data_IF_368801394159
#
_entry.id   IF_368801394159
#
_cell.length_a   1.000
_cell.length_b   1.000
_cell.length_c   1.000
_cell.angle_alpha   90.00
_cell.angle_beta   90.00
_cell.angle_gamma   90.00
#
_symmetry.space_group_name_H-M   'P 1'
#
loop_
_entity.id
_entity.type
_entity.pdbx_description
1 polymer ?
#
# COMPACT_ATOMS: atom_id res chain seq x y z
N UNK A 1 12.55 -49.16 52.27
CA UNK A 1 12.51 -47.55 51.28
C UNK A 1 11.99 -48.02 50.17
N UNK A 2 10.87 -46.98 49.86
CA UNK A 2 9.48 -47.55 48.15
C UNK A 2 10.79 -46.59 47.73
N UNK A 3 10.82 -47.10 46.39
CA UNK A 3 11.75 -46.37 45.35
C UNK A 3 10.32 -46.33 44.30
N UNK A 4 11.01 -44.52 44.14
CA UNK A 4 9.97 -43.60 43.49
C UNK A 4 10.49 -43.92 42.06
N UNK A 5 10.00 -44.34 41.06
CA UNK A 5 10.37 -43.94 39.19
C UNK A 5 10.18 -42.73 39.05
N UNK A 6 11.20 -41.87 38.32
CA UNK A 6 10.37 -40.64 38.19
C UNK A 6 11.02 -40.35 36.36
N UNK A 7 9.64 -40.95 36.00
CA UNK A 7 9.55 -40.68 34.44
C UNK A 7 9.95 -39.17 33.82
N UNK A 8 10.66 -39.18 32.53
CA UNK A 8 11.37 -38.59 31.80
C UNK A 8 10.47 -38.01 30.75
N UNK A 9 10.34 -37.14 31.04
CA UNK A 9 9.23 -36.12 29.72
C UNK A 9 10.39 -35.18 28.93
N UNK A 10 10.76 -35.19 27.71
CA UNK A 10 11.86 -34.67 26.79
C UNK A 10 10.72 -33.87 26.08
N UNK A 11 10.20 -32.71 26.14
CA UNK A 11 9.33 -31.60 25.27
C UNK A 11 9.98 -31.41 24.24
N UNK A 12 9.89 -31.77 23.26
CA UNK A 12 10.37 -31.70 21.33
C UNK A 12 9.76 -30.09 21.23
N UNK A 13 10.57 -29.41 21.09
CA UNK A 13 10.02 -27.65 20.79
C UNK A 13 10.12 -28.63 19.11
N UNK A 14 8.82 -28.39 18.21
CA UNK A 14 8.77 -28.39 16.99
C UNK A 14 8.81 -27.14 16.81
N UNK A 15 10.01 -26.46 16.00
CA UNK A 15 10.36 -24.77 15.61
C UNK A 15 9.48 -25.64 14.07
N UNK A 16 8.12 -24.91 13.98
CA UNK A 16 7.45 -24.84 13.28
C UNK A 16 7.80 -23.86 12.65
N UNK A 17 8.23 -23.80 10.93
CA UNK A 17 9.17 -23.14 10.06
C UNK A 17 7.90 -22.24 9.67
N UNK A 18 7.67 -20.78 10.39
CA UNK A 18 7.13 -19.44 9.36
C UNK A 18 8.51 -19.81 8.14
N UNK A 19 7.92 -20.29 7.17
CA UNK A 19 8.08 -19.74 6.10
C UNK A 19 7.80 -18.28 5.70
N UNK A 20 9.21 -17.71 5.94
CA UNK A 20 9.09 -16.10 5.99
C UNK A 20 9.56 -16.24 4.66
N UNK A 21 8.34 -15.87 3.44
CA UNK A 21 8.84 -15.63 2.50
C UNK A 21 9.45 -14.45 2.48
N UNK A 22 10.49 -13.71 2.94
CA UNK A 22 10.61 -12.58 3.21
C UNK A 22 11.24 -12.51 2.16
N UNK A 23 10.87 -11.64 0.90
CA UNK A 23 11.54 -10.80 -0.03
C UNK A 23 12.71 -9.99 0.59
N UNK A 24 13.70 -11.16 1.23
CA UNK A 24 15.07 -10.18 1.60
C UNK A 24 15.40 -9.15 0.21
N UNK A 25 15.23 -7.54 1.36
CA UNK A 25 15.72 -6.51 0.53
C UNK A 25 17.29 -6.83 0.13
N UNK A 26 17.43 -7.88 -1.15
CA UNK A 26 19.10 -7.83 -1.08
C UNK A 26 19.14 -7.15 -2.53
N UNK A 27 19.84 -5.55 -1.70
CA UNK A 27 20.33 -4.70 -3.20
C UNK A 27 21.53 -5.78 -4.48
N UNK A 28 20.68 -6.31 -4.53
CA UNK A 28 21.43 -6.95 -6.22
C UNK A 28 22.10 -5.99 -7.22
N UNK A 29 23.33 -6.08 -7.41
CA UNK A 29 23.91 -4.80 -7.92
C UNK A 29 23.40 -4.49 -9.17
N UNK A 30 22.94 -3.55 -9.29
CA UNK A 30 22.57 -2.79 -10.61
C UNK A 30 20.71 -2.35 -10.86
N UNK A 31 19.91 -2.65 -10.43
CA UNK A 31 18.41 -2.36 -10.11
C UNK A 31 17.99 -0.85 -9.43
N UNK A 32 17.29 -0.27 -10.24
CA UNK A 32 16.90 1.22 -10.08
C UNK A 32 15.71 1.21 -9.01
N UNK A 33 16.12 2.24 -7.98
CA UNK A 33 14.89 1.85 -6.86
C UNK A 33 13.36 2.45 -7.93
N UNK A 34 12.29 2.18 -7.39
CA UNK A 34 11.00 2.57 -7.68
C UNK A 34 10.84 3.53 -7.44
N UNK A 35 10.41 4.82 -8.74
CA UNK A 35 10.05 5.89 -8.14
C UNK A 35 8.56 5.96 -8.52
N UNK A 36 8.43 7.37 -7.91
CA UNK A 36 6.57 7.56 -8.52
C UNK A 36 6.35 9.54 -9.15
N UNK A 37 5.38 8.92 -9.24
CA UNK A 37 4.83 10.37 -10.18
C UNK A 37 3.31 10.58 -9.68
N UNK A 38 3.15 11.46 -9.74
CA UNK A 38 1.34 11.53 -9.49
C UNK A 38 0.98 12.61 -10.21
N UNK A 39 -0.46 12.22 -10.73
CA UNK A 39 -1.28 12.89 -11.37
C UNK A 39 -2.68 12.72 -11.08
N UNK A 40 -3.75 14.02 -10.79
CA UNK A 40 -4.98 14.03 -9.95
C UNK A 40 -5.59 14.56 -11.47
N UNK A 41 -7.27 14.45 -11.40
CA UNK A 41 -8.07 14.90 -12.36
C UNK A 41 -8.78 15.63 -11.47
N UNK A 42 -9.73 17.08 -11.71
CA UNK A 42 -9.93 17.94 -11.49
C UNK A 42 -11.16 17.14 -10.12
N UNK A 43 -11.09 18.09 -8.74
CA UNK A 43 -11.57 17.24 -7.82
C UNK A 43 -13.12 17.18 -7.70
N UNK A 44 -13.80 16.11 -7.34
CA UNK A 44 -15.07 15.94 -7.07
C UNK A 44 -16.01 16.13 -5.46
N UNK A 45 -14.72 16.84 -4.71
CA UNK A 45 -15.20 17.34 -3.37
C UNK A 45 -15.10 16.87 -2.00
N UNK A 46 -14.64 17.57 -1.40
CA UNK A 46 -14.65 17.37 0.27
C UNK A 46 -13.06 18.18 0.47
N UNK A 47 -12.47 17.83 1.49
CA UNK A 47 -11.21 18.41 1.41
C UNK A 47 -10.45 18.07 0.36
N UNK A 48 -10.46 19.52 -1.09
CA UNK A 48 -9.82 18.44 -2.56
C UNK A 48 -8.71 17.82 -2.12
N UNK A 49 -8.73 16.67 -2.64
CA UNK A 49 -7.88 15.39 -3.14
C UNK A 49 -7.67 15.81 -4.47
N UNK A 50 -6.19 16.63 -4.72
CA UNK A 50 -5.62 17.30 -5.29
C UNK A 50 -3.93 16.79 -5.46
N UNK A 51 -3.11 17.24 -6.85
CA UNK A 51 -1.92 16.61 -6.65
C UNK A 51 -1.45 17.54 -5.79
N UNK A 52 -1.81 19.10 -5.60
CA UNK A 52 -1.72 19.88 -4.67
C UNK A 52 -1.78 19.21 -2.66
N UNK A 53 -2.97 19.03 -2.75
CA UNK A 53 -3.09 18.78 -0.95
C UNK A 53 -2.47 17.75 -0.95
N UNK A 54 -2.25 16.60 -1.89
CA UNK A 54 -1.66 15.47 -1.69
C UNK A 54 0.02 15.72 -1.22
N UNK A 55 0.35 16.68 -1.75
CA UNK A 55 1.53 17.75 -1.59
C UNK A 55 1.52 18.10 -0.10
N UNK A 56 0.24 18.21 0.64
CA UNK A 56 0.69 18.76 1.77
C UNK A 56 1.14 17.99 2.66
N UNK A 57 1.06 18.11 3.75
CA UNK A 57 1.65 17.67 5.22
C UNK A 57 0.78 16.02 5.47
N UNK A 58 1.51 15.15 5.99
CA UNK A 58 0.94 13.74 6.11
C UNK A 58 0.88 13.51 7.86
N UNK A 59 -0.15 14.05 8.94
CA UNK A 59 0.07 13.82 10.23
C UNK A 59 -1.33 13.26 10.60
N UNK A 60 -1.84 13.31 11.77
CA UNK A 60 -2.82 13.15 12.47
C UNK A 60 -4.52 13.96 12.57
N UNK A 61 -3.69 15.43 11.84
CA UNK A 61 -4.92 16.37 11.22
C UNK A 61 -4.41 16.88 9.79
N UNK A 62 -3.77 16.39 9.05
CA UNK A 62 -3.42 16.93 7.75
C UNK A 62 -3.26 15.60 6.57
N UNK A 63 -4.19 15.79 5.47
CA UNK A 63 -4.79 14.44 4.56
C UNK A 63 -3.70 14.40 3.74
N UNK A 64 -3.08 14.93 3.69
CA UNK A 64 -1.43 15.11 2.74
C UNK A 64 -1.07 13.44 2.65
N UNK A 65 -0.41 12.91 1.25
CA UNK A 65 0.40 11.54 0.84
C UNK A 65 -0.53 10.57 0.31
N UNK A 66 -0.04 9.43 0.42
CA UNK A 66 -1.23 8.36 -0.36
C UNK A 66 -0.30 6.86 0.35
N UNK A 67 -0.91 5.59 -0.13
CA UNK A 67 -0.92 4.50 0.50
C UNK A 67 -0.69 3.79 -1.03
N UNK A 68 0.00 3.19 -0.86
CA UNK A 68 0.25 1.81 -2.09
C UNK A 68 0.51 0.22 -1.29
N UNK A 69 -0.65 -0.37 -2.68
CA UNK A 69 -0.73 -1.11 -2.27
C UNK A 69 0.59 -2.35 -4.17
N UNK A 70 1.08 -3.09 -3.17
CA UNK A 70 2.28 -3.62 -4.89
C UNK A 70 2.13 -4.93 -4.35
N UNK A 71 1.81 -5.54 -5.82
CA UNK A 71 1.73 -7.01 -5.77
C UNK A 71 2.97 -7.58 -6.94
N UNK A 72 3.67 -8.33 -6.66
CA UNK A 72 4.84 -8.51 -7.32
C UNK A 72 3.84 -9.76 -8.01
N UNK A 73 4.18 -10.19 -8.95
CA UNK A 73 3.22 -10.67 -10.12
C UNK A 73 4.07 -12.21 -11.02
N UNK A 74 5.50 -11.83 -10.70
CA UNK A 74 6.35 -12.79 -11.40
C UNK A 74 6.18 -12.50 -12.72
N UNK A 75 6.11 -12.94 -13.96
CA UNK A 75 6.08 -12.90 -15.46
C UNK A 75 4.75 -12.79 -15.60
N UNK A 76 3.76 -13.21 -15.23
CA UNK A 76 2.25 -13.12 -15.08
C UNK A 76 1.71 -12.18 -15.70
N UNK A 77 1.11 -11.70 -16.53
CA UNK A 77 0.12 -10.07 -16.31
C UNK A 77 -0.73 -10.28 -15.03
N UNK A 78 -1.18 -9.70 -14.49
CA UNK A 78 -2.19 -8.97 -13.04
C UNK A 78 -3.47 -9.80 -13.29
N UNK A 79 -3.74 -9.89 -14.35
CA UNK A 79 -5.09 -10.82 -14.73
C UNK A 79 -4.97 -12.24 -14.77
N UNK A 80 -4.18 -12.70 -15.07
CA UNK A 80 -3.29 -14.11 -14.84
C UNK A 80 -3.04 -14.55 -13.13
N UNK A 81 -2.76 -13.41 -12.52
CA UNK A 81 -2.03 -13.67 -11.10
C UNK A 81 -2.86 -13.23 -10.24
N UNK A 82 -3.67 -12.35 -10.23
CA UNK A 82 -4.49 -11.59 -9.26
C UNK A 82 -5.26 -12.50 -8.09
N UNK A 83 -5.91 -14.06 -8.61
CA UNK A 83 -6.53 -14.60 -7.71
C UNK A 83 -5.69 -15.09 -7.09
N UNK A 84 -4.35 -14.72 -6.91
CA UNK A 84 -3.26 -15.82 -5.95
C UNK A 84 -2.37 -15.05 -5.39
N UNK A 85 -2.09 -13.75 -5.38
CA UNK A 85 -0.63 -12.79 -4.71
C UNK A 85 -1.55 -11.96 -4.15
N UNK A 86 -0.68 -11.83 -3.03
CA UNK A 86 -0.98 -10.38 -1.96
C UNK A 86 -0.27 -9.47 -2.23
N UNK A 87 -0.55 -8.25 -1.37
CA UNK A 87 0.35 -7.45 -1.85
C UNK A 87 1.98 -7.21 -1.09
N UNK A 88 2.38 -8.12 -1.62
CA UNK A 88 3.77 -8.47 -1.28
C UNK A 88 5.00 -7.76 -1.32
N UNK A 89 4.51 -6.67 -1.94
CA UNK A 89 6.14 -5.45 -2.97
C UNK A 89 6.12 -4.63 -1.94
N UNK A 90 4.64 -4.14 -1.44
CA UNK A 90 4.17 -3.11 -0.75
C UNK A 90 3.05 -2.94 -0.25
N UNK A 91 2.70 -3.44 1.02
CA UNK A 91 2.09 -2.72 1.99
C UNK A 91 1.29 -1.50 2.45
N UNK A 92 0.34 -0.90 2.26
CA UNK A 92 0.08 0.19 3.23
C UNK A 92 1.01 1.03 2.63
N UNK A 93 2.05 1.31 2.04
CA UNK A 93 3.40 2.21 1.96
C UNK A 93 2.85 3.29 1.98
N UNK A 94 2.89 4.03 3.02
CA UNK A 94 2.95 5.67 2.71
C UNK A 94 3.92 6.23 1.99
N UNK A 95 3.26 6.79 0.85
CA UNK A 95 3.92 7.89 0.47
C UNK A 95 3.90 9.24 0.73
N UNK A 96 5.31 9.93 0.56
CA UNK A 96 4.79 11.73 0.98
C UNK A 96 5.67 12.63 0.08
N UNK A 97 5.17 13.82 -0.05
CA UNK A 97 6.26 15.12 -1.17
C UNK A 97 7.04 15.58 -0.03
N UNK A 98 8.59 15.71 -0.53
CA UNK A 98 9.25 16.39 -0.23
C UNK A 98 9.28 17.73 -0.76
N UNK A 99 8.73 18.50 -0.10
CA UNK A 99 8.79 20.38 -0.94
C UNK A 99 10.42 20.75 -1.16
N UNK A 100 11.42 20.27 -0.51
CA UNK A 100 12.72 20.58 -0.73
C UNK A 100 13.59 20.01 -1.73
N UNK A 101 13.04 18.65 -1.79
CA UNK A 101 14.22 17.71 -2.61
C UNK A 101 12.61 17.51 -4.18
N UNK A 102 11.56 18.08 -4.32
CA UNK A 102 10.69 18.49 -5.16
C UNK A 102 10.26 17.01 -5.99
N UNK A 103 10.13 15.86 -4.93
CA UNK A 103 9.70 14.54 -5.36
C UNK A 103 8.94 14.10 -4.68
N UNK A 104 8.38 12.65 -4.76
CA UNK A 104 7.44 11.71 -3.51
C UNK A 104 8.95 10.79 -3.36
N UNK A 105 8.32 10.25 -1.95
CA UNK A 105 9.54 9.62 -1.32
C UNK A 105 8.84 9.14 -0.45
N UNK A 106 9.27 7.55 -0.01
CA UNK A 106 8.93 6.50 1.04
C UNK A 106 10.21 6.14 1.70
N UNK A 107 9.56 5.11 2.70
CA UNK A 107 10.40 4.33 3.37
C UNK A 107 9.88 3.37 3.84
N UNK A 108 10.40 1.93 3.73
CA UNK A 108 11.45 1.19 3.64
C UNK A 108 11.91 2.02 1.56
N UNK A 109 13.09 2.13 1.25
CA UNK A 109 13.13 2.02 -0.49
C UNK A 109 13.12 0.72 -0.92
N UNK A 110 11.94 0.53 -1.86
CA UNK A 110 11.85 -0.81 -2.76
C UNK A 110 12.69 -0.42 -4.20
N UNK A 111 13.20 -1.77 -4.97
CA UNK A 111 13.97 -1.74 -5.71
C UNK A 111 13.14 -2.59 -6.71
N UNK A 112 13.51 -2.72 -7.99
CA UNK A 112 12.91 -3.72 -8.88
C UNK A 112 13.24 -4.71 -9.37
N UNK A 113 12.36 -5.79 -9.46
CA UNK A 113 13.25 -7.87 -9.54
C UNK A 113 13.91 -7.77 -10.57
N UNK A 114 15.10 -8.42 -9.76
CA UNK A 114 16.27 -8.87 -10.77
C UNK A 114 15.90 -9.42 -12.45
N UNK A 115 14.46 -9.65 -12.62
CA UNK A 115 14.53 -10.83 -13.33
C UNK A 115 13.50 -9.59 -14.47
N UNK A 116 13.98 -9.11 -15.82
CA UNK A 116 13.29 -8.15 -16.56
C UNK A 116 12.03 -8.42 -16.83
N UNK A 117 11.44 -9.74 -16.86
CA UNK A 117 10.11 -9.85 -17.46
C UNK A 117 9.18 -10.10 -16.24
N UNK A 118 9.42 -10.09 -14.82
CA UNK A 118 9.06 -10.16 -13.97
C UNK A 118 8.34 -8.74 -13.61
N UNK A 119 7.13 -8.82 -12.88
CA UNK A 119 5.95 -7.39 -13.29
C UNK A 119 5.41 -6.91 -11.80
N UNK A 120 5.28 -5.67 -11.52
CA UNK A 120 4.35 -5.42 -10.20
C UNK A 120 3.57 -4.57 -10.79
N UNK A 121 2.62 -4.97 -9.91
CA UNK A 121 1.05 -4.29 -10.20
C UNK A 121 0.58 -3.36 -8.95
N UNK A 122 0.45 -1.95 -9.23
CA UNK A 122 0.52 -0.89 -7.90
C UNK A 122 -0.80 -0.43 -7.95
N UNK A 123 -1.44 -0.43 -6.59
CA UNK A 123 -2.81 0.30 -6.41
C UNK A 123 -2.58 1.20 -5.61
N UNK A 124 -2.94 3.05 -5.53
CA UNK A 124 -3.15 3.38 -4.87
C UNK A 124 -3.98 4.28 -3.82
N UNK A 125 -4.35 4.48 -3.32
CA UNK A 125 -5.21 5.69 -2.64
C UNK A 125 -4.78 6.56 -1.84
N UNK A 126 -5.85 7.76 -1.95
CA UNK A 126 -5.65 9.05 -1.01
C UNK A 126 -6.85 9.44 -0.66
N UNK A 127 -7.30 10.58 0.37
CA UNK A 127 -5.63 10.36 1.21
C UNK A 127 -5.35 9.12 2.51
N UNK A 128 -3.74 8.96 2.54
CA UNK A 128 -3.10 8.36 3.20
C UNK A 128 -4.35 7.78 4.79
N UNK A 129 -3.99 6.51 5.01
CA UNK A 129 -4.37 5.94 6.03
C UNK A 129 -3.45 5.05 6.76
N UNK A 130 -2.74 5.30 7.83
CA UNK A 130 -1.89 4.54 8.56
C UNK A 130 -2.37 3.23 9.51
N UNK A 131 -3.85 3.22 9.77
CA UNK A 131 -4.46 2.41 10.60
C UNK A 131 -5.37 1.64 9.13
N UNK A 132 -4.98 0.47 8.74
CA UNK A 132 -5.50 -0.09 7.83
C UNK A 132 -7.15 -0.95 8.02
N UNK A 133 -7.17 -1.40 9.41
CA UNK A 133 -8.39 -1.33 10.29
C UNK A 133 -9.11 0.30 9.99
N UNK A 134 -8.69 1.40 9.61
CA UNK A 134 -9.62 2.97 9.55
C UNK A 134 -9.72 3.50 10.69
N UNK A 135 -9.51 4.69 10.87
CA UNK A 135 -9.72 6.00 11.93
C UNK A 135 -9.98 7.26 11.63
N UNK A 136 -8.61 7.78 11.31
CA UNK A 136 -8.37 9.41 11.23
C UNK A 136 -9.44 9.62 10.10
N UNK A 137 -9.19 9.18 8.20
CA UNK A 137 -10.13 9.30 7.26
C UNK A 137 -11.07 8.41 7.15
N UNK A 138 -11.43 7.19 8.14
CA UNK A 138 -12.20 6.50 7.60
C UNK A 138 -11.89 5.44 6.65
N UNK A 139 -10.76 5.25 6.00
CA UNK A 139 -10.46 4.46 5.61
C UNK A 139 -10.11 3.04 6.05
N UNK A 140 -10.51 2.08 5.61
CA UNK A 140 -10.43 0.33 5.83
C UNK A 140 -9.96 -0.37 4.52
N UNK A 141 -8.69 -1.04 4.60
CA UNK A 141 -7.98 -1.33 3.48
C UNK A 141 -7.61 -2.94 3.41
N UNK A 142 -8.01 -3.47 2.58
CA UNK A 142 -7.78 -5.17 2.38
C UNK A 142 -6.27 -5.13 3.32
N UNK A 143 -6.08 -6.35 3.79
CA UNK A 143 -4.83 -6.92 4.96
C UNK A 143 -3.37 -6.97 3.93
N UNK A 144 -2.98 -7.33 4.67
CA UNK A 144 -1.71 -7.89 3.85
C UNK A 144 -1.30 -9.93 3.39
N UNK A 145 -2.25 -10.01 4.41
CA UNK A 145 -2.70 -11.90 4.17
C UNK A 145 -3.47 -12.34 2.97
N UNK A 146 -4.34 -11.05 2.56
CA UNK A 146 -5.52 -11.20 1.46
C UNK A 146 -4.85 -11.61 -0.05
N UNK A 147 -5.55 -12.26 -1.17
CA UNK A 147 -5.22 -12.18 -2.02
C UNK A 147 -6.22 -11.66 -2.85
N UNK A 148 -6.07 -10.84 -4.07
CA UNK A 148 -6.71 -10.53 -5.31
C UNK A 148 -6.68 -8.77 -4.97
N UNK A 149 -7.63 -8.19 -5.77
CA UNK A 149 -7.38 -7.10 -5.82
C UNK A 149 -8.23 -6.10 -4.67
N UNK A 150 -7.45 -5.34 -3.97
CA UNK A 150 -7.13 -4.66 -2.99
C UNK A 150 -8.55 -4.13 -2.96
N UNK A 151 -9.36 -3.95 -1.55
CA UNK A 151 -10.32 -3.34 -1.61
C UNK A 151 -10.36 -2.02 -0.35
N UNK A 152 -11.31 -1.23 -0.38
CA UNK A 152 -11.02 -0.12 0.27
C UNK A 152 -12.65 0.13 0.72
N UNK A 153 -13.07 -0.21 1.92
CA UNK A 153 -13.99 0.59 2.78
C UNK A 153 -13.75 1.77 3.23
N UNK A 154 -14.97 2.62 3.02
CA UNK A 154 -14.85 4.29 3.21
C UNK A 154 -16.33 4.21 3.98
N UNK A 155 -15.88 4.79 5.33
CA UNK A 155 -17.29 5.36 6.16
C UNK A 155 -17.24 6.63 5.98
N UNK A 156 -18.09 7.51 5.65
CA UNK A 156 -18.38 8.31 5.69
C UNK A 156 -18.62 9.16 7.15
N UNK A 157 -18.15 10.27 7.53
CA UNK A 157 -17.90 10.94 8.64
C UNK A 157 -19.65 11.30 8.94
N UNK A 158 -20.31 11.34 10.30
CA UNK A 158 -21.79 11.62 10.86
C UNK A 158 -21.58 13.61 10.26
N UNK A 159 -22.98 13.16 10.46
CA UNK A 159 -23.25 14.82 9.48
C UNK A 159 -23.20 16.39 10.78
N UNK A 160 -22.60 15.79 11.92
CA UNK A 160 -22.20 17.33 12.50
C UNK A 160 -20.66 17.43 12.14
N UNK A 161 -19.94 16.46 11.36
CA UNK A 161 -18.36 16.31 10.89
C UNK A 161 -17.98 16.50 9.61
N UNK A 162 -19.26 17.22 8.73
CA UNK A 162 -19.24 17.03 7.25
C UNK A 162 -17.50 17.72 7.20
N UNK A 163 -17.29 18.66 7.66
CA UNK A 163 -15.94 19.41 7.07
C UNK A 163 -14.81 18.80 7.17
N UNK A 164 -14.88 17.16 8.15
CA UNK A 164 -13.87 16.78 8.03
C UNK A 164 -14.12 15.40 6.79
N UNK A 165 -14.91 15.72 5.88
CA UNK A 165 -15.06 14.83 4.77
C UNK A 165 -13.98 14.58 4.21
N UNK A 166 -13.55 13.91 3.51
CA UNK A 166 -12.34 13.41 2.51
C UNK A 166 -12.80 12.68 1.28
N UNK A 167 -12.06 13.60 0.24
CA UNK A 167 -12.61 12.88 -1.11
C UNK A 167 -11.79 11.97 -1.51
N UNK A 168 -12.42 10.53 -1.57
CA UNK A 168 -11.39 9.46 -1.65
C UNK A 168 -11.09 9.23 -3.07
N UNK A 169 -9.77 9.50 -3.79
CA UNK A 169 -9.10 8.95 -4.52
C UNK A 169 -8.70 7.62 -4.91
N UNK A 170 -8.28 7.17 -6.14
CA UNK A 170 -7.42 6.01 -6.37
C UNK A 170 -6.91 5.77 -7.58
N UNK A 171 -6.08 4.91 -7.49
CA UNK A 171 -5.09 4.66 -8.77
C UNK A 171 -5.10 3.39 -8.79
N UNK A 172 -4.50 2.65 -10.82
CA UNK A 172 -3.80 1.73 -10.20
C UNK A 172 -2.85 1.48 -11.81
N UNK A 173 -1.90 1.16 -11.90
CA UNK A 173 -0.74 0.94 -12.44
C UNK A 173 -0.05 -0.66 -12.48
N UNK A 174 -0.99 -1.05 -13.80
CA UNK A 174 -0.71 -2.59 -13.68
C UNK A 174 0.54 -3.07 -14.47
N UNK A 175 1.47 -4.34 -14.72
CA UNK A 175 2.13 -5.02 -14.91
C UNK A 175 3.38 -4.34 -15.16
N UNK A 176 3.75 -3.34 -14.32
CA UNK A 176 5.22 -2.68 -14.47
C UNK A 176 6.29 -3.40 -14.06
N UNK A 177 7.44 -3.20 -15.28
CA UNK A 177 8.93 -3.15 -14.42
C UNK A 177 9.58 -1.93 -14.89
N UNK A 178 10.73 -2.73 -14.61
CA UNK A 178 11.84 -1.91 -14.50
C UNK A 178 12.19 -0.82 -16.02
N UNK A 179 11.26 -1.07 -16.88
CA UNK A 179 12.09 -0.59 -17.73
C UNK A 179 10.93 0.70 -17.47
N UNK A 180 10.14 1.26 -16.77
CA UNK A 180 8.71 2.02 -16.70
C UNK A 180 9.41 3.39 -15.81
N UNK A 181 10.61 2.83 -15.41
CA UNK A 181 11.44 4.16 -14.92
C UNK A 181 10.89 5.03 -13.58
N UNK A 182 9.42 5.55 -13.79
CA UNK A 182 8.91 6.08 -12.52
C UNK A 182 7.20 5.71 -12.69
N UNK A 183 6.58 4.85 -11.75
CA UNK A 183 5.36 5.25 -12.28
C UNK A 183 4.21 6.35 -12.05
N UNK A 184 3.81 6.63 -12.72
CA UNK A 184 2.98 7.65 -12.92
C UNK A 184 1.32 7.27 -12.64
N UNK A 185 1.35 7.96 -11.43
CA UNK A 185 -0.50 7.62 -10.58
C UNK A 185 -1.39 8.80 -11.82
N UNK A 186 -2.76 8.36 -12.33
CA UNK A 186 -3.34 9.19 -12.15
C UNK A 186 -4.50 8.62 -11.72
N UNK A 187 -4.67 9.42 -10.49
CA UNK A 187 -5.74 9.49 -10.10
C UNK A 187 -7.43 9.99 -9.86
N UNK A 188 -8.37 9.14 -9.59
CA UNK A 188 -9.82 9.27 -9.94
C UNK A 188 -10.58 9.22 -8.51
N UNK A 189 -11.75 10.45 -8.53
CA UNK A 189 -12.55 10.18 -7.85
C UNK A 189 -13.60 8.79 -7.56
N UNK A 190 -13.31 8.55 -6.39
CA UNK A 190 -14.85 7.53 -6.33
C UNK A 190 -16.11 7.82 -5.81
N UNK A 191 -15.77 8.81 -5.20
CA UNK A 191 -17.05 9.38 -4.42
C UNK A 191 -17.83 10.32 -5.55
N UNK A 192 -18.98 10.42 -5.77
CA UNK A 192 -20.07 11.50 -5.59
C UNK A 192 -20.23 12.77 -4.99
N UNK A 193 -20.61 13.50 -5.25
CA UNK A 193 -21.52 14.46 -4.60
C UNK A 193 -22.56 15.05 -4.84
N UNK A 194 -23.45 15.59 -4.00
CA UNK A 194 -24.75 15.68 -3.88
C UNK A 194 -24.52 17.57 -3.68
N UNK A 195 -24.91 18.18 -4.72
CA UNK A 195 -24.83 19.80 -4.52
C UNK A 195 -26.12 20.05 -3.78
N UNK A 196 -26.54 20.73 -2.69
CA UNK A 196 -27.99 21.44 -2.70
C UNK A 196 -27.81 22.85 -2.26
#
# INVERSE_FOLDING_TARGET
MRTKHLLMAIATLLVAGCSQNEITEVRTVGNPAVGFDVYTGVATRGTDVSTTTMQGTCDETHYGGFGIMGYYTGSKNWDEAKGTVTPSFMFNQKVTYDTNANEWTYSPTKYWPNNTTDKVSFFAYAPYESNVSGGRVGIVTSQIDDTGIPSIDFTLKEATKIDEMVDLVVAEELNKTAQDEAIQFNFRHTLSKINT
#
